data_IF_144829557112
#
_entry.id   IF_144829557112
#
_cell.length_a   1.000
_cell.length_b   1.000
_cell.length_c   1.000
_cell.angle_alpha   90.00
_cell.angle_beta   90.00
_cell.angle_gamma   90.00
#
_symmetry.space_group_name_H-M   'P 1'
#
loop_
_entity.id
_entity.type
_entity.pdbx_description
1 polymer ?
#
# COMPACT_ATOMS: atom_id res chain seq x y z
N UNK A 1 -24.84 8.82 -34.79
CA UNK A 1 -23.15 9.15 -34.39
C UNK A 1 -23.17 9.59 -32.89
N UNK A 2 -22.82 8.82 -32.03
CA UNK A 2 -22.56 9.26 -30.35
C UNK A 2 -22.04 10.24 -29.89
N UNK A 3 -22.22 11.16 -29.51
CA UNK A 3 -21.31 11.99 -28.93
C UNK A 3 -20.71 11.61 -27.32
N UNK A 4 -20.56 10.72 -26.69
CA UNK A 4 -20.14 10.11 -25.12
C UNK A 4 -18.83 9.01 -25.61
N UNK A 5 -18.58 8.84 -26.86
CA UNK A 5 -17.79 8.24 -27.08
C UNK A 5 -16.11 8.79 -26.77
N UNK A 6 -15.93 10.48 -26.51
CA UNK A 6 -14.57 10.87 -26.74
C UNK A 6 -13.77 10.74 -25.21
N UNK A 7 -14.97 10.29 -24.07
CA UNK A 7 -14.31 10.47 -22.79
C UNK A 7 -13.54 9.30 -21.86
N UNK A 8 -13.30 7.76 -22.90
CA UNK A 8 -12.54 6.81 -22.60
C UNK A 8 -10.92 7.27 -22.55
N UNK A 9 -10.71 8.15 -21.95
CA UNK A 9 -9.21 8.19 -21.27
C UNK A 9 -8.47 6.93 -20.74
N UNK A 10 -7.82 6.47 -21.79
CA UNK A 10 -7.11 5.05 -21.42
C UNK A 10 -6.36 5.36 -20.24
N UNK A 11 -7.30 4.88 -19.31
CA UNK A 11 -6.49 4.41 -17.82
C UNK A 11 -5.18 4.02 -17.89
N UNK A 12 -3.80 5.33 -18.27
CA UNK A 12 -2.50 4.45 -17.83
C UNK A 12 -2.41 3.81 -17.41
N UNK A 13 -1.74 2.71 -17.14
CA UNK A 13 -1.26 1.27 -16.12
C UNK A 13 -0.49 2.12 -15.26
N UNK A 14 -0.15 2.67 -14.16
CA UNK A 14 0.60 3.23 -13.29
C UNK A 14 1.70 2.02 -12.90
N UNK A 15 2.80 2.34 -12.85
CA UNK A 15 3.64 1.52 -12.43
C UNK A 15 3.42 1.24 -10.78
N UNK A 16 4.25 0.06 -10.47
CA UNK A 16 4.11 0.22 -9.09
C UNK A 16 4.83 1.28 -8.26
N UNK A 17 5.78 1.41 -8.59
CA UNK A 17 6.99 2.70 -7.80
C UNK A 17 5.96 3.97 -8.38
N UNK A 18 5.21 4.33 -9.80
CA UNK A 18 4.84 5.89 -9.39
C UNK A 18 3.59 5.52 -8.60
N UNK A 19 2.66 4.62 -8.36
CA UNK A 19 2.10 4.15 -7.72
C UNK A 19 1.96 4.33 -5.91
N UNK A 20 3.42 3.53 -5.76
CA UNK A 20 4.01 4.23 -4.29
C UNK A 20 4.26 5.61 -4.22
N UNK A 21 5.26 6.52 -5.42
CA UNK A 21 5.50 7.48 -5.21
C UNK A 21 4.47 8.64 -4.84
N UNK A 22 3.75 8.10 -5.58
CA UNK A 22 2.08 9.17 -5.95
C UNK A 22 1.48 8.69 -4.06
N UNK A 23 1.48 7.89 -3.72
CA UNK A 23 1.10 7.74 -2.45
C UNK A 23 1.42 7.89 -0.80
N UNK A 24 3.11 8.23 -1.19
CA UNK A 24 3.89 8.57 -0.58
C UNK A 24 3.96 10.30 -0.20
N UNK A 25 3.39 10.36 -1.02
CA UNK A 25 3.20 12.37 -1.38
C UNK A 25 1.92 12.61 -1.19
N UNK A 26 0.79 12.22 -1.54
CA UNK A 26 -0.42 12.77 -1.77
C UNK A 26 -1.30 11.64 -0.42
N UNK A 27 -1.30 10.43 -0.11
CA UNK A 27 -1.79 9.76 0.81
C UNK A 27 -2.05 10.25 2.53
N UNK A 28 -2.85 10.14 3.19
CA UNK A 28 -3.19 10.10 4.55
C UNK A 28 -2.46 9.07 5.40
N UNK A 29 -1.80 9.46 6.31
CA UNK A 29 -1.35 8.48 7.26
C UNK A 29 -2.47 7.90 8.36
N UNK A 30 -2.38 6.23 8.60
CA UNK A 30 -2.92 5.72 9.76
C UNK A 30 -1.38 4.66 10.32
N UNK A 31 -2.57 4.55 11.47
CA UNK A 31 -1.36 3.31 12.32
C UNK A 31 -2.14 2.44 12.18
N UNK A 32 -1.31 0.79 11.45
CA UNK A 32 -1.18 -0.02 11.34
C UNK A 32 -0.40 -1.24 11.84
N UNK A 33 -0.93 -2.31 12.03
CA UNK A 33 -0.58 -3.45 12.61
C UNK A 33 0.23 -4.58 11.21
N UNK A 34 1.56 -5.32 11.61
CA UNK A 34 1.90 -5.96 10.74
C UNK A 34 1.12 -7.25 11.12
N UNK A 35 0.42 -8.09 9.82
CA UNK A 35 0.01 -9.47 10.26
C UNK A 35 0.71 -10.56 10.41
N UNK A 36 1.81 -10.68 9.45
CA UNK A 36 2.94 -11.85 8.93
C UNK A 36 3.47 -10.78 7.92
N UNK A 37 4.73 -11.76 7.55
CA UNK A 37 5.76 -11.59 6.91
C UNK A 37 6.24 -12.64 6.01
N UNK A 38 5.84 -12.73 4.57
CA UNK A 38 6.47 -14.16 3.65
C UNK A 38 7.55 -13.61 2.85
N UNK A 39 7.77 -14.69 2.32
CA UNK A 39 8.77 -14.13 0.85
C UNK A 39 8.12 -14.46 -0.30
N UNK A 40 8.24 -13.80 -1.26
CA UNK A 40 7.57 -13.99 -2.52
C UNK A 40 8.28 -14.69 -3.44
N UNK A 41 8.26 -15.30 -4.94
CA UNK A 41 8.77 -16.16 -5.24
C UNK A 41 10.50 -15.64 -6.01
N UNK A 42 10.04 -14.21 -6.20
CA UNK A 42 11.48 -13.48 -6.41
C UNK A 42 12.40 -13.42 -4.98
N UNK A 43 12.15 -13.93 -3.98
CA UNK A 43 12.30 -13.51 -2.67
C UNK A 43 12.61 -12.55 -1.75
N UNK A 44 11.59 -11.27 -2.53
CA UNK A 44 11.18 -9.94 -1.74
C UNK A 44 10.55 -10.40 -0.39
N UNK A 45 10.84 -9.50 0.45
CA UNK A 45 9.78 -9.53 1.56
C UNK A 45 8.46 -8.66 1.73
N UNK A 46 7.40 -10.14 1.89
CA UNK A 46 6.20 -9.11 1.87
C UNK A 46 5.16 -8.62 3.09
N UNK A 47 5.46 -8.07 3.68
CA UNK A 47 4.61 -7.90 5.00
C UNK A 47 2.98 -7.48 4.23
N UNK A 48 2.04 -8.69 5.12
CA UNK A 48 0.85 -8.16 5.04
C UNK A 48 0.04 -7.38 6.43
N UNK A 49 -1.13 -6.78 6.66
CA UNK A 49 -0.63 -5.63 7.41
C UNK A 49 -2.59 -5.21 7.62
N UNK A 50 -2.77 -4.71 8.66
CA UNK A 50 -4.18 -4.87 9.02
C UNK A 50 -4.11 -3.14 9.30
N UNK A 51 -4.78 -2.29 9.26
CA UNK A 51 -5.33 -0.77 9.53
C UNK A 51 -6.59 -0.30 9.14
N UNK A 52 -7.04 0.43 10.24
CA UNK A 52 -8.67 1.09 10.55
C UNK A 52 -8.77 2.39 10.18
N UNK A 53 -9.58 3.01 9.02
CA UNK A 53 -10.06 4.05 8.63
C UNK A 53 -11.66 4.15 8.63
N UNK A 54 -11.52 5.22 9.51
CA UNK A 54 -12.93 5.26 10.21
C UNK A 54 -14.21 4.42 10.50
N UNK A 55 -13.23 3.20 11.41
CA UNK A 55 -14.22 2.13 11.45
C UNK A 55 -14.31 1.16 10.84
N UNK A 56 -13.73 1.41 9.70
CA UNK A 56 -13.67 -0.01 8.86
C UNK A 56 -11.65 -0.62 8.77
N UNK A 57 -12.14 -1.70 9.15
CA UNK A 57 -11.08 -2.35 9.25
C UNK A 57 -10.40 -2.98 7.58
N UNK A 58 -9.01 -2.60 7.17
CA UNK A 58 -8.48 -2.96 5.59
C UNK A 58 -7.26 -3.86 6.05
N UNK A 59 -7.28 -4.82 4.97
CA UNK A 59 -6.01 -5.43 5.05
C UNK A 59 -5.59 -5.25 3.88
N UNK A 60 -4.40 -5.43 3.67
CA UNK A 60 -3.28 -5.39 2.54
C UNK A 60 -2.21 -6.11 2.35
N UNK A 61 -1.45 -5.70 1.28
CA UNK A 61 0.27 -6.24 1.66
C UNK A 61 1.23 -5.31 0.43
N UNK A 62 2.43 -5.22 1.26
CA UNK A 62 3.35 -4.23 0.47
C UNK A 62 4.28 -4.97 1.08
N UNK A 63 5.10 -4.86 -0.74
CA UNK A 63 6.74 -5.21 -0.70
C UNK A 63 7.10 -4.02 0.67
N UNK A 64 8.32 -4.83 1.41
CA UNK A 64 9.18 -4.61 2.12
C UNK A 64 10.17 -3.70 1.50
N UNK A 65 10.95 -2.74 1.34
CA UNK A 65 12.17 -1.89 1.34
C UNK A 65 12.99 -2.65 1.63
N UNK A 66 14.30 -3.07 0.98
CA UNK A 66 15.51 -3.44 1.73
C UNK A 66 15.73 -2.59 2.94
N UNK A 67 15.35 -1.17 3.17
CA UNK A 67 15.87 -0.60 4.36
C UNK A 67 14.75 -1.36 5.72
N UNK A 68 13.87 -1.48 5.05
CA UNK A 68 12.90 -2.12 6.28
C UNK A 68 12.69 -3.11 6.52
N UNK A 69 13.68 -3.99 5.51
CA UNK A 69 13.82 -5.07 5.85
C UNK A 69 15.07 -5.27 7.04
N UNK A 70 16.16 -4.46 6.56
CA UNK A 70 17.15 -4.36 7.58
C UNK A 70 16.55 -3.58 8.77
N UNK A 71 15.50 -3.41 9.43
CA UNK A 71 15.26 -2.80 11.01
C UNK A 71 14.07 -3.72 10.92
N UNK A 72 14.56 -5.37 10.59
CA UNK A 72 13.17 -6.22 11.13
C UNK A 72 12.30 -5.74 12.20
N UNK A 73 12.86 -5.98 13.46
CA UNK A 73 12.29 -5.85 14.65
C UNK A 73 11.30 -4.71 14.65
N UNK A 74 11.52 -3.23 13.64
CA UNK A 74 10.35 -2.05 13.68
C UNK A 74 8.78 -2.80 12.78
N UNK A 75 9.23 -3.83 11.69
CA UNK A 75 8.77 -4.48 10.35
C UNK A 75 7.92 -5.66 11.32
N UNK A 76 8.68 -6.11 12.10
CA UNK A 76 7.86 -7.80 12.34
C UNK A 76 6.58 -8.10 12.71
N UNK A 77 6.08 -9.02 12.68
CA UNK A 77 4.55 -9.49 12.61
C UNK A 77 4.31 -9.00 14.24
N UNK A 78 3.05 -8.34 14.23
CA UNK A 78 2.69 -7.63 15.35
C UNK A 78 3.27 -6.13 15.96
N UNK A 79 3.86 -5.79 14.97
CA UNK A 79 4.80 -4.33 14.68
C UNK A 79 4.10 -3.63 14.13
N UNK A 80 3.94 -2.09 15.23
CA UNK A 80 2.68 -1.35 14.92
C UNK A 80 3.82 -0.11 13.85
N UNK A 81 2.69 0.40 12.87
CA UNK A 81 4.13 0.61 11.32
C UNK A 81 2.54 1.86 10.96
N UNK A 82 3.18 2.97 10.39
CA UNK A 82 2.66 4.10 9.60
C UNK A 82 2.20 3.20 8.62
N UNK A 83 0.97 3.49 8.01
CA UNK A 83 0.46 2.80 6.63
C UNK A 83 -0.03 4.42 6.22
N UNK A 84 0.44 4.23 4.80
CA UNK A 84 -0.47 5.55 4.04
C UNK A 84 -1.14 5.27 2.65
N UNK A 85 -2.62 5.51 2.66
CA UNK A 85 -3.97 5.25 2.24
C UNK A 85 -4.23 6.31 1.58
N UNK A 86 -4.92 5.89 0.36
CA UNK A 86 -5.72 7.03 -1.00
C UNK A 86 -6.63 7.42 -0.03
N UNK A 87 -7.48 8.39 0.14
CA UNK A 87 -8.19 8.83 0.52
C UNK A 87 -9.90 8.97 -0.31
N UNK A 88 -9.28 8.39 -1.57
CA UNK A 88 -10.59 8.20 -2.32
C UNK A 88 -10.20 6.87 -2.99
N UNK A 89 -9.46 5.70 -2.46
CA UNK A 89 -9.76 4.54 -2.32
C UNK A 89 -8.79 3.87 -1.32
N UNK A 90 -9.90 3.55 -0.10
CA UNK A 90 -8.67 3.38 1.13
C UNK A 90 -8.15 1.82 0.87
N UNK A 91 -8.48 1.19 0.46
CA UNK A 91 -7.71 -0.40 0.03
C UNK A 91 -6.62 -0.21 -0.92
N UNK A 92 -6.23 1.32 -1.51
CA UNK A 92 -4.99 1.18 -2.15
C UNK A 92 -3.92 2.19 -1.11
N UNK A 93 -3.09 1.35 -0.18
CA UNK A 93 -1.90 1.16 1.07
C UNK A 93 -0.53 0.58 0.33
N UNK A 94 0.58 1.82 1.46
CA UNK A 94 1.65 1.18 1.56
C UNK A 94 2.12 1.20 3.19
N UNK A 95 3.10 0.30 3.02
CA UNK A 95 4.02 0.92 4.12
C UNK A 95 4.71 1.87 4.29
N UNK A 96 5.26 2.88 5.37
CA UNK A 96 6.08 3.46 5.18
C UNK A 96 7.31 3.46 5.55
#
# INVERSE_FOLDING_TARGET
MGILAFLRRKKKTETAEERRSRLLTHGRITDGIIIDIEANDDGEAVAQYSYSVHGAEFESSDILTNEQVADGLRYAPGASVAIRFDQNNHGNSVIV
#
